data_IF_205069668972
#
_entry.id   IF_205069668972
#
_cell.length_a   1.000
_cell.length_b   1.000
_cell.length_c   1.000
_cell.angle_alpha   90.00
_cell.angle_beta   90.00
_cell.angle_gamma   90.00
#
_symmetry.space_group_name_H-M   'P 1'
#
loop_
_entity.id
_entity.type
_entity.pdbx_description
1 polymer ?
#
# COMPACT_ATOMS: atom_id res chain seq x y z
N UNK A 1 0.88 25.70 -2.37
CA UNK A 1 0.56 24.78 -3.15
C UNK A 1 1.18 23.96 -2.09
N UNK A 2 0.96 22.58 -2.66
CA UNK A 2 1.04 21.47 -1.82
C UNK A 2 1.24 20.13 -3.00
N UNK A 3 2.04 19.59 -2.23
CA UNK A 3 2.52 18.07 -3.21
C UNK A 3 2.69 16.68 -2.38
N UNK A 4 2.44 15.54 -3.12
CA UNK A 4 2.46 14.38 -2.70
C UNK A 4 2.53 13.15 -3.70
N UNK A 5 2.73 11.85 -3.32
CA UNK A 5 2.26 10.90 -3.97
C UNK A 5 1.61 9.93 -3.44
N UNK A 6 0.42 9.74 -4.14
CA UNK A 6 -0.49 8.68 -3.65
C UNK A 6 -0.97 7.76 -4.99
N UNK A 7 -1.55 6.61 -4.51
CA UNK A 7 -1.93 5.35 -5.07
C UNK A 7 -3.91 5.86 -4.90
N UNK A 8 -4.07 5.59 -6.68
CA UNK A 8 -5.50 5.74 -6.72
C UNK A 8 -6.05 4.35 -6.78
N UNK A 9 -7.31 4.42 -5.75
CA UNK A 9 -8.30 3.10 -5.83
C UNK A 9 -9.58 3.66 -6.99
N UNK A 10 -9.81 3.00 -7.41
CA UNK A 10 -11.40 3.10 -8.09
C UNK A 10 -12.43 1.50 -7.21
N UNK A 11 -13.63 3.20 -7.13
CA UNK A 11 -14.67 2.83 -6.02
C UNK A 11 -15.91 2.43 -6.50
N UNK A 12 -16.84 1.46 -6.75
CA UNK A 12 -18.30 1.36 -6.91
C UNK A 12 -19.09 2.08 -5.70
N UNK A 13 -19.03 2.48 -4.85
CA UNK A 13 -19.45 2.72 -3.66
C UNK A 13 -19.25 4.04 -3.52
N UNK A 14 -18.46 4.53 -4.14
CA UNK A 14 -18.43 6.52 -4.09
C UNK A 14 -19.03 6.83 -5.25
N UNK A 15 -19.63 8.31 -4.59
CA UNK A 15 -20.61 9.05 -5.71
C UNK A 15 -19.56 9.04 -7.28
N UNK A 16 -20.58 9.89 -7.90
CA UNK A 16 -19.90 9.90 -9.40
C UNK A 16 -18.56 11.14 -9.49
N UNK A 17 -19.39 11.94 -8.59
CA UNK A 17 -18.44 13.32 -8.11
C UNK A 17 -17.68 13.55 -6.69
N UNK A 18 -17.49 12.33 -5.74
CA UNK A 18 -16.58 12.30 -4.63
C UNK A 18 -15.13 11.54 -4.77
N UNK A 19 -14.38 12.30 -4.02
CA UNK A 19 -13.11 11.55 -3.93
C UNK A 19 -12.77 11.35 -2.29
N UNK A 20 -12.48 10.41 -1.87
CA UNK A 20 -12.30 10.14 -0.47
C UNK A 20 -10.70 10.19 -0.36
N UNK A 21 -10.21 10.75 0.18
CA UNK A 21 -8.58 10.99 0.74
C UNK A 21 -8.23 10.60 1.78
N UNK A 22 -7.25 9.86 1.76
CA UNK A 22 -7.00 8.65 2.95
C UNK A 22 -5.73 9.49 3.21
N UNK A 23 -5.23 10.35 3.57
CA UNK A 23 -4.12 10.45 4.52
C UNK A 23 -3.41 10.01 5.86
N UNK A 24 -2.43 10.36 6.08
CA UNK A 24 -1.89 9.24 7.42
C UNK A 24 -1.20 7.85 7.37
N UNK A 25 -1.31 7.20 6.61
CA UNK A 25 -1.47 5.86 6.13
C UNK A 25 0.18 5.32 6.75
N UNK A 26 0.73 4.38 7.57
CA UNK A 26 1.61 4.26 7.92
C UNK A 26 3.07 4.40 7.20
N UNK A 27 3.01 3.93 5.87
CA UNK A 27 4.47 3.47 4.88
C UNK A 27 3.88 4.73 3.92
N UNK A 28 3.15 5.76 3.81
CA UNK A 28 3.38 6.44 2.88
C UNK A 28 4.51 7.68 3.10
N UNK A 29 4.52 8.47 1.87
CA UNK A 29 5.67 9.59 1.89
C UNK A 29 5.41 10.39 2.13
N UNK A 30 6.36 11.38 2.74
CA UNK A 30 5.84 13.03 3.11
C UNK A 30 5.38 13.77 2.34
N UNK A 31 4.04 13.96 2.83
CA UNK A 31 2.98 15.04 1.84
C UNK A 31 2.71 16.67 2.47
N UNK A 32 2.24 17.09 1.42
CA UNK A 32 1.58 18.75 2.21
C UNK A 32 0.05 18.73 2.23
N UNK A 33 -0.38 17.81 1.15
CA UNK A 33 -2.15 17.56 0.96
C UNK A 33 -2.93 17.92 2.47
N UNK A 34 -2.68 18.01 3.62
CA UNK A 34 -3.47 18.84 4.76
C UNK A 34 -3.99 19.79 4.67
N UNK A 35 -3.53 20.80 3.26
CA UNK A 35 -4.42 21.57 2.84
C UNK A 35 -5.89 21.59 2.50
N UNK A 36 -5.72 20.20 2.11
CA UNK A 36 -7.42 19.97 1.41
C UNK A 36 -8.20 19.51 2.20
N UNK A 37 -9.26 20.25 2.55
CA UNK A 37 -10.13 20.35 3.52
C UNK A 37 -11.52 19.59 3.23
N UNK A 38 -11.90 18.74 4.10
CA UNK A 38 -13.19 17.86 4.01
C UNK A 38 -14.45 18.37 3.30
N UNK A 39 -15.32 18.18 2.86
CA UNK A 39 -16.31 19.01 1.82
C UNK A 39 -15.71 20.00 0.87
N UNK A 40 -14.44 19.81 0.44
CA UNK A 40 -14.14 20.99 -0.24
C UNK A 40 -14.56 20.44 -1.60
N UNK A 41 -14.87 21.42 -2.68
CA UNK A 41 -15.50 21.46 -4.03
C UNK A 41 -13.98 21.61 -5.01
N UNK A 42 -13.20 21.04 -5.16
CA UNK A 42 -12.07 21.22 -6.24
C UNK A 42 -12.13 20.84 -7.56
N UNK A 43 -11.33 20.98 -8.47
CA UNK A 43 -10.94 20.68 -10.08
C UNK A 43 -9.94 19.50 -10.00
N UNK A 44 -10.53 17.96 -9.94
CA UNK A 44 -9.28 17.40 -10.17
C UNK A 44 -8.96 17.20 -11.99
N UNK A 45 -7.98 17.00 -11.89
CA UNK A 45 -6.72 17.28 -13.54
C UNK A 45 -6.02 15.78 -14.12
N UNK A 46 -6.68 15.14 -15.05
CA UNK A 46 -5.18 14.49 -15.54
C UNK A 46 -4.79 14.69 -17.00
N UNK A 47 -4.18 15.09 -17.59
CA UNK A 47 -3.49 15.44 -18.70
C UNK A 47 -4.07 16.34 -19.36
N UNK A 48 -5.23 16.20 -19.86
CA UNK A 48 -6.31 17.13 -21.20
C UNK A 48 -7.91 17.02 -20.22
N UNK A 49 -7.99 16.03 -19.36
CA UNK A 49 -8.88 16.04 -18.62
C UNK A 49 -9.20 16.49 -17.48
N UNK A 50 -10.78 17.25 -17.00
CA UNK A 50 -10.87 18.01 -16.18
C UNK A 50 -12.57 17.72 -15.02
N UNK A 51 -12.20 17.41 -13.94
CA UNK A 51 -13.65 16.76 -13.27
C UNK A 51 -13.68 17.53 -12.21
N UNK A 52 -15.15 18.32 -11.74
CA UNK A 52 -14.94 18.74 -10.00
C UNK A 52 -15.42 17.96 -9.54
N UNK A 53 -14.33 17.50 -8.24
CA UNK A 53 -15.17 16.43 -6.81
C UNK A 53 -15.35 17.15 -5.73
N UNK A 54 -16.21 16.63 -4.98
CA UNK A 54 -16.26 16.90 -3.50
C UNK A 54 -14.98 16.28 -2.75
N UNK A 55 -14.31 16.67 -1.93
CA UNK A 55 -13.46 16.09 -1.15
C UNK A 55 -14.16 15.28 0.15
N UNK A 56 -14.14 14.49 0.15
CA UNK A 56 -13.98 14.02 2.06
C UNK A 56 -12.85 13.48 2.44
N UNK A 57 -12.79 13.09 3.91
CA UNK A 57 -11.64 13.19 4.70
C UNK A 57 -11.67 11.20 4.96
N UNK A 58 -11.44 10.66 4.59
CA UNK A 58 -11.33 9.31 5.09
C UNK A 58 -10.36 8.87 6.30
N UNK A 59 -10.53 8.27 7.33
CA UNK A 59 -9.46 7.73 8.61
C UNK A 59 -8.23 6.71 7.65
N UNK A 60 -7.27 7.22 8.19
CA UNK A 60 -5.66 6.51 7.41
C UNK A 60 -5.64 4.98 8.56
N UNK A 61 -6.31 4.46 9.22
CA UNK A 61 -6.26 3.50 10.29
C UNK A 61 -6.58 2.16 9.12
N UNK A 62 -5.10 1.50 9.54
CA UNK A 62 -4.35 0.67 8.61
C UNK A 62 -4.54 0.27 7.28
N UNK A 63 -4.62 1.47 6.68
CA UNK A 63 -3.84 1.86 5.46
C UNK A 63 -2.12 1.65 5.17
N UNK A 64 -1.66 0.59 4.02
CA UNK A 64 -0.33 0.30 3.69
C UNK A 64 0.28 1.51 3.20
N UNK A 65 -0.73 2.59 2.09
CA UNK A 65 0.49 3.96 1.54
C UNK A 65 -0.94 5.09 1.11
N UNK A 66 -0.37 5.71 1.42
CA UNK A 66 -1.51 7.24 1.13
C UNK A 66 -2.50 6.85 -0.49
N UNK A 67 -3.81 7.02 -0.15
CA UNK A 67 -4.30 6.93 -1.80
C UNK A 67 -5.64 7.84 -1.59
N UNK A 68 -6.02 7.84 -2.96
CA UNK A 68 -7.09 8.62 -3.17
C UNK A 68 -8.16 7.61 -3.95
N UNK A 69 -9.38 7.31 -2.85
CA UNK A 69 -10.38 6.61 -3.59
C UNK A 69 -11.63 7.33 -4.26
N UNK A 70 -11.60 6.85 -5.69
CA UNK A 70 -12.43 8.21 -6.43
C UNK A 70 -13.63 7.05 -7.20
N UNK A 71 -14.61 7.51 -7.53
CA UNK A 71 -15.90 7.16 -8.23
C UNK A 71 -15.58 6.30 -9.85
N UNK A 72 -16.34 5.14 -10.17
CA UNK A 72 -15.81 4.53 -11.31
C UNK A 72 -15.76 5.71 -12.43
N UNK A 73 -16.93 6.82 -12.20
CA UNK A 73 -17.33 7.53 -13.32
C UNK A 73 -16.75 8.80 -13.36
N UNK A 74 -15.69 9.44 -12.18
CA UNK A 74 -14.58 10.40 -12.36
C UNK A 74 -13.65 9.55 -12.79
N UNK A 75 -13.18 8.32 -12.39
CA UNK A 75 -11.68 7.75 -12.64
C UNK A 75 -12.09 7.62 -14.36
N UNK A 76 -13.04 6.96 -14.85
CA UNK A 76 -13.18 6.72 -16.25
C UNK A 76 -12.80 8.42 -17.10
N UNK A 77 -13.89 9.77 -16.41
CA UNK A 77 -13.18 10.32 -17.42
C UNK A 77 -12.49 11.24 -17.43
N UNK A 78 -11.47 11.20 -16.36
CA UNK A 78 -10.11 11.52 -16.04
C UNK A 78 -9.04 10.54 -16.18
N UNK A 79 -9.09 9.48 -17.08
CA UNK A 79 -8.63 8.23 -17.65
C UNK A 79 -7.79 7.92 -16.02
N UNK A 80 -8.11 7.47 -15.21
CA UNK A 80 -7.51 7.25 -13.94
C UNK A 80 -7.12 5.55 -13.98
N UNK A 81 -6.24 4.85 -13.86
CA UNK A 81 -6.73 3.46 -13.11
C UNK A 81 -6.26 3.31 -12.02
N UNK A 82 -7.09 2.18 -11.45
CA UNK A 82 -7.11 1.19 -10.22
C UNK A 82 -5.51 0.93 -9.90
N UNK A 83 -5.17 0.69 -8.58
CA UNK A 83 -4.03 0.56 -8.64
C UNK A 83 -2.37 1.27 -8.78
N UNK A 84 -2.83 2.37 -9.36
CA UNK A 84 -1.46 3.24 -10.23
C UNK A 84 -1.50 4.31 -9.17
N UNK A 85 -0.23 4.59 -9.21
CA UNK A 85 0.79 5.82 -8.53
C UNK A 85 0.75 6.48 -9.44
N UNK A 86 -0.16 8.47 -8.54
CA UNK A 86 0.29 9.50 -8.98
C UNK A 86 1.47 10.50 -7.78
N UNK A 87 1.87 11.57 -8.83
CA UNK A 87 2.65 12.36 -7.97
C UNK A 87 0.89 13.64 -7.94
N UNK A 88 0.80 14.07 -7.12
CA UNK A 88 -0.51 15.13 -6.74
C UNK A 88 0.30 16.27 -6.69
N UNK A 89 0.05 16.95 -7.00
CA UNK A 89 -0.20 18.97 -7.22
C UNK A 89 -1.15 19.66 -6.96
N UNK A 90 -1.40 19.99 -5.81
CA UNK A 90 -2.67 21.38 -5.23
C UNK A 90 -1.95 22.39 -5.01
N UNK A 91 -2.78 23.26 -6.15
CA UNK A 91 -2.66 24.68 -6.14
C UNK A 91 -4.18 25.59 -5.53
N UNK A 92 -3.80 25.52 -3.93
CA UNK A 92 -5.07 26.53 -3.29
C UNK A 92 -5.59 27.76 -4.05
N UNK A 93 -5.10 28.46 -4.81
CA UNK A 93 -5.41 29.52 -4.96
C UNK A 93 -6.91 29.00 -6.19
N UNK A 94 -6.23 28.42 -7.02
CA UNK A 94 -7.26 28.18 -8.28
C UNK A 94 -7.92 26.66 -8.06
N UNK A 95 -8.15 26.15 -6.71
CA UNK A 95 -8.25 24.91 -6.30
C UNK A 95 -8.23 24.08 -7.28
N UNK A 96 -7.10 23.48 -7.75
CA UNK A 96 -6.82 22.27 -8.73
C UNK A 96 -5.81 21.57 -8.27
N UNK A 97 -6.28 20.30 -8.69
CA UNK A 97 -5.94 19.12 -8.14
C UNK A 97 -5.15 18.55 -9.56
N UNK A 98 -3.89 18.29 -9.72
CA UNK A 98 -3.30 17.94 -10.94
C UNK A 98 -2.42 16.45 -10.59
N UNK A 99 -2.68 15.81 -11.24
CA UNK A 99 -2.50 14.27 -11.14
C UNK A 99 -1.53 13.74 -12.62
N UNK A 100 -0.17 13.24 -12.10
CA UNK A 100 0.74 13.17 -13.12
C UNK A 100 0.91 11.71 -12.36
N UNK A 101 1.25 10.33 -13.53
CA UNK A 101 1.35 9.46 -13.41
C UNK A 101 2.64 9.04 -12.74
N UNK A 102 3.14 8.38 -11.84
CA UNK A 102 4.81 8.24 -11.44
C UNK A 102 4.94 6.73 -11.54
N UNK A 103 5.72 6.63 -12.73
CA UNK A 103 6.09 5.24 -12.96
C UNK A 103 7.29 5.07 -12.37
N UNK A 104 8.08 5.93 -11.76
CA UNK A 104 9.08 4.77 -11.24
C UNK A 104 8.79 6.09 -9.95
N UNK A 105 9.20 4.73 -9.01
CA UNK A 105 9.02 5.02 -7.39
C UNK A 105 10.72 5.14 -7.02
N UNK A 106 11.05 5.55 -6.01
CA UNK A 106 12.44 5.72 -5.42
C UNK A 106 12.68 5.51 -4.10
N UNK A 107 13.56 5.00 -3.57
CA UNK A 107 13.32 5.06 -1.65
C UNK A 107 14.93 5.01 -1.21
N UNK A 108 15.61 5.22 -0.73
CA UNK A 108 16.73 5.18 0.02
C UNK A 108 16.66 4.02 1.25
N UNK A 109 17.42 2.92 0.76
CA UNK A 109 17.39 1.86 1.93
C UNK A 109 19.09 1.66 2.13
N UNK A 110 19.52 0.93 3.66
CA UNK A 110 20.58 0.25 3.80
C UNK A 110 20.69 -1.11 3.12
N UNK A 111 21.31 -1.36 2.82
CA UNK A 111 21.60 -3.04 2.20
C UNK A 111 21.62 -3.79 3.13
N UNK A 112 21.32 -4.73 3.65
CA UNK A 112 21.34 -6.04 4.66
C UNK A 112 21.88 -7.25 3.15
N UNK A 113 22.69 -7.64 4.15
CA UNK A 113 23.04 -9.68 3.18
C UNK A 113 22.87 -10.33 4.23
N UNK A 114 22.09 -11.41 3.83
CA UNK A 114 22.12 -12.96 4.49
C UNK A 114 22.94 -13.84 3.74
N UNK A 115 23.84 -13.92 5.07
CA UNK A 115 24.68 -15.20 5.38
C UNK A 115 24.13 -16.54 4.55
N UNK A 116 23.26 -16.93 4.96
CA UNK A 116 22.44 -18.16 4.85
C UNK A 116 22.39 -18.54 3.67
N UNK A 117 23.33 -19.58 3.37
CA UNK A 117 22.96 -19.94 1.45
C UNK A 117 21.53 -20.41 1.13
N UNK A 118 21.01 -20.06 0.56
CA UNK A 118 19.40 -20.32 -0.16
C UNK A 118 20.07 -20.99 -1.35
N UNK A 119 18.93 -22.31 -1.41
CA UNK A 119 19.09 -23.26 -2.81
C UNK A 119 18.65 -22.16 -4.29
N UNK A 120 17.62 -21.03 -3.78
CA UNK A 120 17.39 -20.65 -4.75
C UNK A 120 17.32 -18.71 -4.76
N UNK A 121 17.68 -17.87 -5.60
CA UNK A 121 17.87 -16.58 -5.59
C UNK A 121 17.02 -15.27 -5.04
N UNK A 122 17.52 -15.26 -3.80
CA UNK A 122 16.00 -14.77 -3.32
C UNK A 122 16.43 -13.19 -2.93
N UNK A 123 15.40 -12.07 -2.94
CA UNK A 123 15.17 -11.07 -2.42
C UNK A 123 14.29 -11.13 -1.43
N UNK A 124 14.54 -10.47 -0.17
CA UNK A 124 13.53 -9.87 0.74
C UNK A 124 13.33 -8.86 0.28
N UNK A 125 12.02 -7.97 0.81
CA UNK A 125 11.71 -6.79 0.44
C UNK A 125 10.58 -6.38 1.76
N UNK A 126 10.81 -6.21 2.75
CA UNK A 126 9.53 -5.60 3.87
C UNK A 126 8.84 -4.76 2.91
N UNK A 127 7.42 -5.29 3.53
CA UNK A 127 6.33 -4.83 3.30
C UNK A 127 6.03 -3.26 3.34
N UNK A 128 6.19 -2.41 4.09
CA UNK A 128 6.54 -1.13 4.18
C UNK A 128 7.30 -0.61 2.85
N UNK A 129 8.51 -1.09 2.75
CA UNK A 129 9.34 -0.82 1.39
C UNK A 129 8.52 -1.30 0.08
N UNK A 130 7.94 -2.75 0.36
CA UNK A 130 6.90 -2.52 -1.12
C UNK A 130 5.80 -1.85 -0.94
N UNK A 131 5.35 -1.15 -0.22
CA UNK A 131 4.12 0.13 -0.20
C UNK A 131 4.92 1.70 -1.05
N UNK A 132 6.03 1.50 -0.50
CA UNK A 132 6.74 2.77 -0.90
C UNK A 132 7.45 2.42 -1.76
N UNK A 133 7.65 1.33 -2.77
CA UNK A 133 8.15 1.23 -4.03
C UNK A 133 6.83 0.90 -5.06
N UNK A 134 5.68 1.21 -4.60
CA UNK A 134 4.53 0.83 -5.53
C UNK A 134 4.14 -0.43 -5.60
N UNK A 135 4.43 -1.62 -5.04
CA UNK A 135 4.76 -3.03 -5.30
C UNK A 135 3.76 -3.56 -4.08
N UNK A 136 2.82 -2.99 -3.58
CA UNK A 136 2.19 -4.08 -2.51
C UNK A 136 0.67 -4.67 -3.09
N UNK A 137 0.06 -3.88 -4.33
CA UNK A 137 -1.10 -5.08 -4.63
C UNK A 137 -0.94 -5.92 -5.60
N UNK A 138 0.15 -5.48 -6.30
CA UNK A 138 0.77 -6.67 -7.46
C UNK A 138 1.71 -7.16 -7.46
N UNK A 139 1.78 -7.67 -6.45
CA UNK A 139 3.00 -8.20 -6.27
C UNK A 139 3.88 -9.45 -7.04
N UNK A 140 4.73 -9.27 -7.39
CA UNK A 140 4.91 -10.17 -8.39
C UNK A 140 6.27 -11.43 -7.75
N UNK A 141 5.76 -12.44 -7.89
CA UNK A 141 6.74 -13.62 -7.63
C UNK A 141 7.90 -13.68 -8.06
N UNK A 142 8.60 -13.18 -8.88
CA UNK A 142 9.85 -12.63 -9.69
C UNK A 142 10.54 -11.22 -9.71
N UNK A 143 11.69 -10.63 -9.25
CA UNK A 143 11.68 -9.65 -9.56
C UNK A 143 13.03 -8.88 -10.49
N UNK A 144 13.11 -8.46 -11.24
CA UNK A 144 14.15 -8.08 -12.17
C UNK A 144 15.21 -7.04 -11.32
N UNK A 145 15.78 -7.69 -10.65
CA UNK A 145 17.18 -6.45 -10.26
C UNK A 145 18.43 -5.88 -10.64
N UNK A 146 18.53 -4.37 -11.31
CA UNK A 146 19.89 -3.86 -12.35
C UNK A 146 20.21 -3.16 -11.66
N UNK A 147 22.59 -3.15 -11.70
CA UNK A 147 22.79 -2.51 -10.81
C UNK A 147 23.52 -2.33 -12.51
N UNK A 148 23.56 -1.27 -13.49
CA UNK A 148 24.61 -1.04 -14.04
C UNK A 148 24.47 -1.78 -15.01
N UNK A 149 25.95 -2.56 -15.67
CA UNK A 149 25.23 -3.84 -16.73
C UNK A 149 24.60 -4.87 -15.94
N UNK A 150 25.04 -4.85 -14.85
CA UNK A 150 24.39 -6.40 -14.03
C UNK A 150 22.99 -6.36 -14.14
N UNK A 151 22.35 -7.33 -14.01
CA UNK A 151 20.88 -7.82 -14.27
C UNK A 151 21.05 -9.14 -13.54
N UNK A 152 19.85 -9.29 -12.54
CA UNK A 152 19.55 -10.60 -12.16
C UNK A 152 18.37 -10.82 -11.72
N UNK A 153 17.20 -11.85 -11.81
CA UNK A 153 16.34 -12.51 -11.57
C UNK A 153 16.04 -12.82 -10.42
N UNK A 154 15.50 -12.51 -9.13
CA UNK A 154 15.64 -13.38 -8.48
C UNK A 154 14.14 -13.51 -7.83
N UNK A 155 13.94 -14.34 -6.51
CA UNK A 155 12.57 -14.58 -6.52
C UNK A 155 12.22 -13.46 -4.97
N UNK A 156 11.01 -13.03 -5.10
CA UNK A 156 10.24 -11.59 -4.30
C UNK A 156 10.25 -12.65 -2.83
N UNK A 157 10.66 -12.48 -2.10
CA UNK A 157 9.86 -12.81 -0.46
C UNK A 157 9.77 -11.56 0.77
N UNK A 158 8.80 -11.93 0.96
CA UNK A 158 8.02 -10.79 2.20
C UNK A 158 8.10 -11.23 3.37
N UNK A 159 8.24 -11.14 4.36
CA UNK A 159 8.10 -11.00 5.61
C UNK A 159 6.92 -10.51 6.43
N UNK A 160 5.98 -11.14 7.19
CA UNK A 160 4.70 -11.58 7.12
C UNK A 160 4.96 -9.79 8.23
N UNK A 161 5.99 -8.94 8.32
CA UNK A 161 5.56 -7.83 9.37
C UNK A 161 5.28 -6.64 8.96
N UNK A 162 4.40 -6.03 8.41
CA UNK A 162 3.93 -5.29 8.03
C UNK A 162 4.46 -3.83 7.67
N UNK A 163 5.43 -3.43 8.96
CA UNK A 163 6.09 -2.19 9.13
C UNK A 163 7.67 -2.82 8.72
N UNK A 164 7.87 -3.63 8.37
CA UNK A 164 9.50 -4.12 7.70
C UNK A 164 9.68 -3.10 6.55
N UNK A 165 10.92 -2.35 6.56
CA UNK A 165 11.61 -1.64 5.75
C UNK A 165 12.78 -2.02 5.40
N UNK A 166 12.97 -2.86 5.63
CA UNK A 166 14.29 -4.37 5.03
C UNK A 166 14.31 -4.19 3.76
N UNK A 167 15.34 -4.54 3.28
CA UNK A 167 15.89 -5.13 1.79
C UNK A 167 17.78 -5.79 1.92
N UNK A 168 16.99 -6.71 1.67
CA UNK A 168 17.82 -8.23 1.94
C UNK A 168 18.35 -8.96 0.71
N UNK A 169 19.54 -8.89 0.44
CA UNK A 169 20.09 -9.72 -0.81
C UNK A 169 21.12 -11.26 -0.09
N UNK A 170 21.10 -12.04 -0.60
CA UNK A 170 21.81 -12.71 -0.19
C UNK A 170 23.42 -12.55 -0.38
N UNK A 171 24.61 -12.96 0.03
CA UNK A 171 25.80 -12.62 0.28
C UNK A 171 26.80 -12.60 -1.19
N UNK A 172 26.11 -13.40 -1.50
CA UNK A 172 26.54 -13.95 -3.08
C UNK A 172 25.84 -12.95 -4.41
N UNK A 173 24.74 -12.72 -4.60
CA UNK A 173 24.19 -11.82 -4.91
C UNK A 173 24.28 -10.31 -4.91
N UNK A 174 24.85 -9.70 -3.71
CA UNK A 174 25.26 -8.35 -3.13
C UNK A 174 26.60 -7.85 -3.68
N UNK A 175 27.32 -9.54 -3.82
CA UNK A 175 28.70 -9.04 -3.98
C UNK A 175 28.74 -9.81 -5.52
N UNK A 176 27.79 -9.71 -6.16
CA UNK A 176 27.69 -9.79 -7.62
C UNK A 176 27.31 -8.74 -8.42
N UNK A 177 26.61 -8.10 -7.84
CA UNK A 177 26.10 -6.56 -8.13
C UNK A 177 26.99 -6.27 -7.18
N UNK A 178 28.00 -5.85 -6.91
CA UNK A 178 29.18 -5.27 -6.65
C UNK A 178 28.60 -4.06 -5.18
N UNK A 179 27.62 -4.57 -4.27
CA UNK A 179 27.08 -3.96 -2.76
C UNK A 179 27.27 -4.52 -1.72
N UNK A 180 27.82 -3.91 -1.33
CA UNK A 180 28.36 -3.66 0.66
C UNK A 180 27.18 -3.73 1.55
N UNK A 181 27.46 -4.78 2.78
CA UNK A 181 26.55 -4.64 3.67
C UNK A 181 26.75 -2.97 4.39
N UNK A 182 25.25 -2.58 4.77
CA UNK A 182 24.91 -1.57 5.26
C UNK A 182 25.12 -0.48 4.30
N UNK A 183 25.60 -0.76 2.93
CA UNK A 183 26.09 0.24 2.25
C UNK A 183 24.39 0.92 1.96
N UNK A 184 24.14 2.11 1.89
CA UNK A 184 22.76 3.03 1.16
C UNK A 184 22.97 2.66 -0.45
N UNK A 185 21.43 2.42 -0.28
CA UNK A 185 21.27 1.95 -1.68
C UNK A 185 19.81 2.96 -2.34
N UNK A 186 20.00 3.63 -3.47
CA UNK A 186 18.72 4.43 -3.94
C UNK A 186 17.96 2.69 -4.48
N UNK A 187 17.03 2.48 -4.06
CA UNK A 187 16.18 1.49 -4.88
C UNK A 187 15.00 2.55 -6.00
N UNK A 188 14.82 2.12 -7.08
CA UNK A 188 14.02 2.47 -8.50
C UNK A 188 13.28 2.24 -8.99
N UNK A 189 12.27 1.64 -8.64
CA UNK A 189 11.31 0.79 -8.94
C UNK A 189 10.64 1.10 -10.40
N UNK A 190 10.21 0.81 -11.17
CA UNK A 190 9.44 0.90 -12.58
C UNK A 190 8.41 0.31 -12.73
N UNK A 191 7.38 0.85 -12.35
CA UNK A 191 6.01 -0.40 -12.33
C UNK A 191 5.77 -1.01 -13.38
N UNK A 192 5.84 -0.19 -14.63
CA UNK A 192 5.74 -0.60 -15.78
C UNK A 192 6.71 -2.04 -15.99
N UNK A 193 8.21 -1.83 -16.33
CA UNK A 193 9.33 -2.57 -16.77
C UNK A 193 9.06 -3.97 -15.85
N UNK A 194 8.62 -3.51 -14.68
CA UNK A 194 9.09 -4.17 -13.46
C UNK A 194 10.12 -5.14 -12.97
N UNK A 195 11.28 -3.77 -13.48
CA UNK A 195 12.47 -3.94 -12.99
C UNK A 195 13.35 -2.60 -11.59
N UNK A 196 13.73 -3.44 -10.19
CA UNK A 196 14.30 -2.86 -9.90
C UNK A 196 16.05 -2.29 -9.66
N UNK A 197 15.43 -0.80 -10.41
CA UNK A 197 17.37 -0.72 -10.26
C UNK A 197 17.70 0.18 -9.02
N UNK A 198 19.25 -0.62 -8.94
CA UNK A 198 19.91 0.54 -7.88
C UNK A 198 20.90 0.64 -8.01
N UNK A 199 21.16 1.78 -7.41
CA UNK A 199 22.34 2.64 -7.57
C UNK A 199 23.06 2.99 -5.92
N UNK A 200 24.51 3.66 -6.39
CA UNK A 200 24.71 3.66 -4.88
C UNK A 200 24.72 5.43 -4.46
N UNK A 201 24.37 5.41 -3.30
CA UNK A 201 23.64 6.73 -3.05
C UNK A 201 25.30 7.03 -2.73
N UNK A 202 25.70 8.34 -3.27
CA UNK A 202 26.97 9.06 -2.87
C UNK A 202 26.68 9.45 -1.57
N UNK A 203 25.57 9.86 -0.77
CA UNK A 203 25.54 10.03 -0.18
C UNK A 203 25.44 9.61 1.24
N UNK A 204 25.67 9.70 2.12
CA UNK A 204 25.21 8.97 3.55
C UNK A 204 24.13 9.29 3.82
N UNK A 205 23.06 7.98 3.84
CA UNK A 205 21.97 7.89 4.42
C UNK A 205 21.76 8.27 6.02
N UNK A 206 21.55 9.69 6.39
CA UNK A 206 20.92 9.68 7.72
C UNK A 206 18.81 9.18 7.65
N UNK A 207 18.95 8.37 7.97
CA UNK A 207 17.24 7.89 7.98
C UNK A 207 16.61 8.49 8.75
N UNK A 208 15.89 9.44 7.68
CA UNK A 208 14.93 10.17 9.14
C UNK A 208 14.26 9.22 9.49
N UNK A 209 14.27 9.02 10.37
CA UNK A 209 13.00 7.91 11.20
C UNK A 209 11.82 9.14 11.55
N UNK A 210 10.43 8.27 11.10
CA UNK A 210 9.49 9.39 11.15
C UNK A 210 9.38 9.32 12.98
N UNK A 211 10.16 10.61 13.92
CA UNK A 211 9.51 10.62 15.48
C UNK A 211 8.07 10.45 15.31
N UNK A 212 7.22 9.79 15.81
CA UNK A 212 5.77 9.47 16.00
C UNK A 212 6.49 10.75 17.22
N UNK A 213 5.53 11.80 17.21
CA UNK A 213 5.34 12.54 18.28
C UNK A 213 4.12 12.15 19.09
N UNK A 214 5.23 11.59 20.27
CA UNK A 214 4.00 10.74 21.04
C UNK A 214 3.82 12.23 22.18
N UNK A 215 2.98 12.85 22.07
CA UNK A 215 2.82 14.48 22.75
C UNK A 215 2.54 13.73 24.39
N UNK A 216 3.50 13.87 25.17
CA UNK A 216 3.42 13.76 26.54
C UNK A 216 3.32 15.15 26.93
N UNK A 217 1.82 15.85 26.89
CA UNK A 217 1.28 17.13 27.90
C UNK A 217 1.32 16.12 29.27
N UNK A 218 2.92 16.56 29.89
CA UNK A 218 2.42 16.40 31.54
C UNK A 218 1.97 17.38 32.38
N UNK A 219 0.58 17.53 32.43
CA UNK A 219 -0.23 18.57 32.65
C UNK A 219 0.51 17.92 34.83
N UNK A 220 0.69 19.24 35.15
CA UNK A 220 0.97 19.36 36.42
C UNK A 220 -0.32 19.19 36.99
N UNK A 221 -0.46 18.06 38.39
CA UNK A 221 -1.84 18.19 39.36
C UNK A 221 -0.96 18.14 40.41
N UNK A 222 -0.90 19.30 41.12
CA UNK A 222 -0.57 19.06 42.40
C UNK A 222 -2.44 19.43 43.09
N UNK A 223 -2.62 18.97 43.81
CA UNK A 223 -3.85 19.00 44.98
C UNK A 223 -4.27 18.23 45.71
N UNK A 224 -4.76 17.92 46.94
CA UNK A 224 -5.88 17.33 47.94
C UNK A 224 -5.88 15.98 48.16
N UNK A 225 -4.84 15.95 49.37
CA UNK A 225 -5.10 15.38 50.80
C UNK A 225 -6.65 15.14 50.88
N UNK A 226 -6.55 13.77 51.39
CA UNK A 226 -7.75 13.38 52.74
C UNK A 226 -9.31 14.28 52.63
N UNK A 227 -9.78 12.39 52.03
CA UNK A 227 -11.26 12.38 52.80
C UNK A 227 -11.60 11.36 52.86
N UNK A 228 -11.49 10.58 54.71
CA UNK A 228 -11.99 9.22 54.91
C UNK A 228 -13.58 9.50 54.58
N UNK A 229 -14.09 8.31 53.86
CA UNK A 229 -15.65 7.68 54.01
C UNK A 229 -15.23 6.59 54.85
N UNK A 230 -16.24 5.97 55.77
CA UNK A 230 -16.10 5.11 56.39
C UNK A 230 -17.12 3.73 55.36
N UNK A 231 -16.34 2.68 55.44
CA UNK A 231 -17.43 1.54 54.67
C UNK A 231 -17.86 0.66 55.32
N UNK A 232 -19.43 1.25 55.54
CA UNK A 232 -20.51 0.65 56.43
C UNK A 232 -20.59 -1.08 56.03
N UNK A 233 -20.53 -1.93 56.82
CA UNK A 233 -20.52 -3.62 56.87
C UNK A 233 -21.78 -4.04 56.81
N UNK A 234 -22.42 -4.40 55.54
CA UNK A 234 -23.51 -5.02 55.40
C UNK A 234 -23.75 -6.49 54.46
N UNK A 235 -23.27 -7.89 55.45
CA UNK A 235 -23.76 -8.66 54.27
C UNK A 235 -25.14 -9.18 54.43
N UNK A 236 -25.44 -10.44 54.24
CA UNK A 236 -26.32 -10.69 52.56
C UNK A 236 -27.71 -10.77 52.75
N UNK A 237 -27.99 -11.02 51.91
CA UNK A 237 -29.73 -11.51 51.76
C UNK A 237 -29.53 -12.56 49.99
N UNK A 238 -29.90 -13.98 50.50
CA UNK A 238 -29.86 -15.28 49.91
C UNK A 238 -31.43 -14.72 49.27
N UNK A 239 -31.04 -15.10 47.55
CA UNK A 239 -32.65 -15.88 47.13
C UNK A 239 -31.94 -16.81 45.70
N UNK A 240 -32.82 -17.60 46.21
CA UNK A 240 -32.82 -18.65 45.28
C UNK A 240 -33.78 -18.67 44.25
N UNK A 241 -33.65 -18.66 42.77
CA UNK A 241 -34.45 -19.60 41.58
C UNK A 241 -33.44 -19.85 40.93
N UNK A 242 -33.46 -21.08 40.60
CA UNK A 242 -34.11 -22.27 39.87
C UNK A 242 -34.80 -21.14 38.10
N UNK A 243 -34.59 -21.37 37.21
CA UNK A 243 -34.86 -22.59 36.37
C UNK A 243 -34.46 -22.94 34.68
N UNK A 244 -34.65 -23.86 34.31
CA UNK A 244 -34.78 -24.48 32.86
C UNK A 244 -33.23 -24.21 32.06
N UNK A 245 -32.73 -25.21 31.37
CA UNK A 245 -33.10 -26.27 30.68
C UNK A 245 -33.64 -26.25 29.18
N UNK A 246 -32.80 -26.03 28.23
CA UNK A 246 -33.00 -25.78 26.52
C UNK A 246 -31.85 -26.02 25.78
N UNK A 247 -32.03 -27.40 25.25
CA UNK A 247 -32.00 -28.53 23.95
C UNK A 247 -30.50 -28.06 23.24
N UNK A 248 -30.09 -28.89 23.01
CA UNK A 248 -28.90 -28.94 21.89
C UNK A 248 -29.37 -29.08 20.57
N UNK A 249 -28.40 -27.85 19.92
CA UNK A 249 -29.04 -27.77 18.17
C UNK A 249 -28.51 -28.60 17.44
N UNK A 250 -29.11 -29.36 16.96
CA UNK A 250 -28.82 -30.42 15.65
C UNK A 250 -27.37 -30.14 15.00
N UNK A 251 -26.68 -30.61 14.21
CA UNK A 251 -25.80 -30.78 13.46
C UNK A 251 -26.16 -31.18 12.04
N UNK A 252 -26.49 -30.17 11.11
CA UNK A 252 -27.12 -30.33 10.14
C UNK A 252 -25.46 -30.84 9.04
N UNK A 253 -25.21 -31.59 8.86
CA UNK A 253 -24.79 -32.60 7.93
C UNK A 253 -25.39 -32.03 6.09
N UNK A 254 -24.28 -31.14 5.27
CA UNK A 254 -24.85 -30.77 4.15
C UNK A 254 -24.30 -32.21 3.39
N UNK A 255 -24.93 -32.20 1.78
CA UNK A 255 -24.97 -33.47 1.16
C UNK A 255 -24.00 -32.93 0.20
N UNK A 256 -23.31 -34.75 -0.30
CA UNK A 256 -21.77 -34.29 -1.30
C UNK A 256 -22.71 -33.46 -2.69
N UNK A 257 -22.04 -32.12 -3.02
CA UNK A 257 -21.87 -31.91 -4.43
C UNK A 257 -21.22 -32.55 -5.23
N UNK A 258 -21.84 -33.50 -6.28
CA UNK A 258 -21.57 -34.29 -7.17
C UNK A 258 -20.72 -32.95 -8.32
N UNK A 259 -19.41 -33.73 -8.37
CA UNK A 259 -18.76 -32.89 -9.95
C UNK A 259 -19.60 -33.34 -11.43
N UNK A 260 -19.57 -32.20 -11.74
CA UNK A 260 -20.36 -32.41 -13.40
C UNK A 260 -18.79 -33.04 -13.91
N UNK A 261 -18.76 -33.53 -14.97
CA UNK A 261 -17.34 -33.62 -16.58
C UNK A 261 -17.25 -33.19 -16.68
N UNK A 262 -15.93 -33.04 -17.16
CA UNK A 262 -15.31 -31.97 -18.22
C UNK A 262 -15.76 -32.65 -19.83
N UNK A 263 -16.44 -31.73 -20.35
CA UNK A 263 -16.93 -31.33 -21.86
C UNK A 263 -15.40 -30.70 -22.53
N UNK A 264 -14.56 -32.27 -23.08
CA UNK A 264 -13.66 -31.43 -24.33
C UNK A 264 -14.35 -31.04 -25.43
N UNK A 265 -14.38 -29.49 -25.92
CA UNK A 265 -14.71 -29.05 -26.96
C UNK A 265 -13.43 -29.41 -28.28
N UNK A 266 -13.49 -30.10 -28.71
CA UNK A 266 -12.13 -29.94 -29.80
C UNK A 266 -12.55 -28.54 -30.85
N UNK A 267 -12.11 -27.67 -30.80
CA UNK A 267 -11.59 -26.68 -31.77
C UNK A 267 -10.61 -27.44 -33.29
N UNK A 268 -11.38 -27.72 -34.37
CA UNK A 268 -10.42 -27.95 -35.44
C UNK A 268 -10.77 -27.09 -36.43
N UNK A 269 -10.41 -26.16 -36.73
CA UNK A 269 -10.27 -25.14 -37.96
C UNK A 269 -9.22 -24.32 -38.32
N UNK A 270 -8.01 -24.94 -38.98
CA UNK A 270 -7.69 -24.88 -40.42
C UNK A 270 -7.51 -23.45 -41.23
N UNK A 271 -6.79 -23.33 -41.73
CA UNK A 271 -6.64 -22.63 -43.38
C UNK A 271 -6.90 -21.39 -43.21
N UNK A 272 -5.88 -20.35 -43.43
CA UNK A 272 -5.20 -20.11 -45.02
C UNK A 272 -5.52 -17.95 -45.53
N UNK A 273 -4.47 -17.46 -46.11
CA UNK A 273 -4.97 -16.56 -46.46
C UNK A 273 -3.54 -15.48 -45.74
N UNK A 274 -2.52 -15.57 -46.10
CA UNK A 274 -2.04 -14.86 -47.80
C UNK A 274 -2.52 -13.86 -48.53
N UNK A 275 -1.29 -12.99 -48.52
CA UNK A 275 -0.62 -12.07 -49.92
C UNK A 275 -0.91 -11.02 -49.21
N UNK A 276 0.06 -9.93 -49.25
CA UNK A 276 0.52 -8.77 -49.75
C UNK A 276 -0.32 -7.37 -50.03
N UNK A 277 0.33 -6.53 -49.89
CA UNK A 277 0.58 -5.31 -50.58
C UNK A 277 1.21 -4.33 -49.50
N UNK A 278 2.63 -3.81 -50.59
CA UNK A 278 3.06 -2.78 -50.70
C UNK A 278 2.21 -1.89 -51.37
N UNK A 279 2.44 -0.34 -50.70
CA UNK A 279 2.40 0.62 -51.44
C UNK A 279 2.59 2.26 -50.61
N UNK A 280 3.83 2.99 -51.05
CA UNK A 280 3.96 4.36 -51.36
C UNK A 280 4.69 4.69 -49.69
#
# INVERSE_FOLDING_TARGET
MANGTMDVSVSKQLGQNEMNLVLDCMNGLPHDLRVLQDGALITMKHDDAERQVLVTRGKGDECGFHYIEVGTETANALRLRDGVRYRVHYDESTKILTLTRALVSRVQVPLKTDRKKKKEPTVTIGYALLCMLGMAEKRPSLITLNRGSVTVKLRLSVPNNELDRGFLLSSEIAAMLGLTQGQACLLEYNQSTKVLTLSASGVPSRMVTPQQKTGKDKQNLNKSRNLRTTYERREPVSAKSQTKSGTPVKRHRSPASKKPAAALTRSTGRLNGSLTKKLR
#
